data_IF_516968455541
#
_entry.id   IF_516968455541
#
_cell.length_a   1.000
_cell.length_b   1.000
_cell.length_c   1.000
_cell.angle_alpha   90.00
_cell.angle_beta   90.00
_cell.angle_gamma   90.00
#
_symmetry.space_group_name_H-M   'P 1'
#
loop_
_entity.id
_entity.type
_entity.pdbx_description
1 polymer ?
#
# COMPACT_ATOMS: atom_id res chain seq x y z
N UNK A 1 11.25 -22.19 -0.45
CA UNK A 1 9.57 -22.56 -0.05
C UNK A 1 9.31 -20.95 -0.31
N UNK A 2 7.97 -20.75 -1.08
CA UNK A 2 7.60 -19.70 -1.59
C UNK A 2 6.04 -20.07 -1.87
N UNK A 3 5.87 -18.45 -1.95
CA UNK A 3 3.79 -18.69 -1.90
C UNK A 3 3.68 -17.34 -3.36
N UNK A 4 2.77 -17.31 -3.98
CA UNK A 4 2.37 -16.27 -4.78
C UNK A 4 1.85 -15.18 -4.19
N UNK A 5 2.58 -14.21 -4.70
CA UNK A 5 2.06 -12.80 -4.71
C UNK A 5 1.77 -11.92 -5.53
N UNK A 6 0.26 -11.32 -5.39
CA UNK A 6 0.18 -10.79 -6.28
C UNK A 6 -0.40 -9.35 -5.94
N UNK A 7 0.05 -8.04 -6.88
CA UNK A 7 -0.86 -6.93 -6.70
C UNK A 7 -1.74 -6.49 -7.77
N UNK A 8 -2.61 -6.38 -7.23
CA UNK A 8 -4.10 -5.93 -8.02
C UNK A 8 -4.47 -4.16 -8.19
N UNK A 9 -4.83 -3.41 -8.50
CA UNK A 9 -5.13 -2.43 -8.60
C UNK A 9 -6.64 -2.03 -9.29
N UNK A 10 -7.14 -1.12 -9.62
CA UNK A 10 -8.75 -1.48 -9.83
C UNK A 10 -8.53 -1.83 -11.12
N UNK A 11 -8.20 -1.11 -12.28
CA UNK A 11 -7.80 -1.13 -13.52
C UNK A 11 -6.99 -2.22 -14.33
N UNK A 12 -5.67 -3.10 -13.69
CA UNK A 12 -4.92 -4.03 -13.75
C UNK A 12 -4.20 -4.83 -12.81
N UNK A 13 -3.89 -6.34 -13.27
CA UNK A 13 -2.70 -6.60 -12.23
C UNK A 13 -1.55 -6.02 -12.93
N UNK A 14 -1.14 -5.91 -11.79
CA UNK A 14 0.52 -4.79 -11.51
C UNK A 14 1.73 -5.70 -10.87
N UNK A 15 1.16 -6.75 -10.91
CA UNK A 15 2.00 -7.72 -10.19
C UNK A 15 1.93 -9.49 -9.80
N UNK A 16 2.28 -10.38 -10.47
CA UNK A 16 2.46 -11.78 -9.79
C UNK A 16 3.57 -12.58 -10.22
N UNK A 17 4.13 -12.73 -9.46
CA UNK A 17 5.46 -13.38 -9.12
C UNK A 17 5.44 -14.54 -7.48
N UNK A 18 6.88 -15.24 -7.59
CA UNK A 18 6.60 -16.29 -6.10
C UNK A 18 7.32 -15.41 -5.41
N UNK A 19 7.05 -15.32 -4.25
CA UNK A 19 7.63 -14.51 -2.96
C UNK A 19 8.20 -15.59 -2.08
N UNK A 20 9.43 -14.89 -1.31
CA UNK A 20 9.78 -15.64 -0.43
C UNK A 20 9.49 -15.04 0.92
N UNK A 21 8.95 -13.80 1.15
CA UNK A 21 8.78 -13.05 1.69
C UNK A 21 8.28 -11.24 1.67
N UNK A 22 7.35 -11.27 1.98
CA UNK A 22 6.33 -9.87 2.00
C UNK A 22 6.25 -9.05 3.09
N UNK A 23 6.30 -7.71 2.92
CA UNK A 23 6.07 -7.31 4.54
C UNK A 23 5.12 -5.89 3.99
N UNK A 24 3.84 -6.23 4.21
CA UNK A 24 2.86 -5.23 3.98
C UNK A 24 2.38 -4.10 5.11
N UNK A 25 1.81 -2.93 4.84
CA UNK A 25 1.38 -2.06 5.80
C UNK A 25 0.06 -1.97 5.86
N UNK A 26 -0.10 -3.00 7.21
CA UNK A 26 -1.66 -3.24 7.72
C UNK A 26 -1.89 -2.22 8.41
N UNK A 27 -3.12 -1.69 8.67
CA UNK A 27 -3.65 -0.54 9.11
C UNK A 27 -3.36 -0.26 11.02
N UNK A 28 -3.38 -1.40 11.53
CA UNK A 28 -3.05 -1.85 12.45
C UNK A 28 -1.62 -1.91 12.81
N UNK A 29 -0.93 -1.71 11.95
CA UNK A 29 1.00 -2.49 11.95
C UNK A 29 1.50 -3.27 10.96
N UNK A 30 2.57 -3.19 10.77
CA UNK A 30 3.12 -4.16 9.57
C UNK A 30 2.96 -5.60 9.63
N UNK A 31 2.30 -6.18 8.49
CA UNK A 31 2.72 -7.70 8.55
C UNK A 31 3.87 -8.34 7.95
N UNK A 32 4.31 -9.36 8.54
CA UNK A 32 5.08 -10.10 7.89
C UNK A 32 4.54 -11.40 7.13
N UNK A 33 4.54 -11.63 6.31
CA UNK A 33 4.22 -12.72 5.38
C UNK A 33 5.12 -13.40 4.49
N UNK A 34 5.00 -14.83 5.23
CA UNK A 34 5.90 -16.36 4.68
C UNK A 34 5.05 -17.71 4.07
N UNK A 35 5.72 -18.16 3.55
CA UNK A 35 4.74 -19.03 3.12
C UNK A 35 4.03 -20.39 4.12
N UNK A 36 2.47 -20.39 4.18
CA UNK A 36 1.68 -21.04 5.40
C UNK A 36 1.53 -20.47 6.29
N UNK A 37 1.44 -18.62 5.85
CA UNK A 37 0.48 -17.69 6.81
C UNK A 37 -0.84 -18.22 6.88
N UNK A 38 -0.95 -17.82 8.12
CA UNK A 38 -2.64 -18.09 8.44
C UNK A 38 -3.47 -17.30 7.53
N UNK A 39 -4.99 -18.24 7.13
CA UNK A 39 -5.74 -17.48 6.14
C UNK A 39 -6.10 -15.55 6.86
N UNK A 40 -5.94 -14.34 6.15
CA UNK A 40 -6.69 -13.78 6.93
C UNK A 40 -6.81 -12.61 6.00
N UNK A 41 -7.54 -11.08 6.34
CA UNK A 41 -7.83 -10.15 5.90
C UNK A 41 -7.50 -9.28 6.16
N UNK A 42 -6.41 -8.61 5.91
CA UNK A 42 -5.90 -7.15 6.19
C UNK A 42 -6.43 -6.06 5.96
N UNK A 43 -6.82 -4.93 6.39
CA UNK A 43 -6.86 -3.39 5.62
C UNK A 43 -5.73 -2.75 5.61
N UNK A 44 -4.89 -2.34 4.53
CA UNK A 44 -3.83 -1.64 4.60
C UNK A 44 -4.08 -0.05 4.73
N UNK A 45 -3.05 0.57 5.68
CA UNK A 45 -2.99 1.90 5.32
C UNK A 45 -2.00 2.32 4.05
N UNK A 46 -1.67 3.25 3.91
CA UNK A 46 -0.25 4.35 2.61
C UNK A 46 0.77 3.80 3.22
N UNK A 47 1.30 2.70 2.63
CA UNK A 47 2.77 2.67 2.79
C UNK A 47 3.42 2.01 2.15
N UNK A 48 4.85 1.10 2.48
CA UNK A 48 5.58 0.88 1.16
C UNK A 48 5.07 -0.89 1.40
N UNK A 49 4.92 -1.81 0.33
CA UNK A 49 5.21 -3.20 0.46
C UNK A 49 6.80 -3.32 -0.03
N UNK A 50 7.21 -4.58 0.63
CA UNK A 50 8.47 -4.85 0.56
C UNK A 50 8.57 -6.21 0.32
N UNK A 51 8.88 -6.59 -0.77
CA UNK A 51 9.28 -8.15 -1.27
C UNK A 51 10.36 -8.13 -1.84
N UNK A 52 10.38 -9.66 -1.26
CA UNK A 52 11.52 -10.63 -1.49
C UNK A 52 11.22 -11.16 -2.05
N UNK A 53 11.20 -11.71 -3.71
CA UNK A 53 11.22 -12.48 -4.67
C UNK A 53 12.04 -14.14 -4.51
N UNK A 54 11.31 -14.78 -4.49
CA UNK A 54 11.79 -16.61 -4.63
C UNK A 54 13.03 -16.64 -5.37
N UNK A 55 13.65 -15.80 -6.33
CA UNK A 55 14.83 -15.67 -7.12
C UNK A 55 16.12 -14.83 -5.94
N UNK A 56 15.74 -14.34 -5.04
CA UNK A 56 16.56 -13.56 -4.23
C UNK A 56 16.11 -12.07 -4.23
N UNK A 57 15.66 -11.31 -5.24
CA UNK A 57 15.42 -9.89 -5.84
C UNK A 57 14.73 -9.49 -4.96
N UNK A 58 14.44 -8.40 -5.00
CA UNK A 58 14.03 -7.04 -4.02
C UNK A 58 13.30 -6.31 -4.67
N UNK A 59 11.88 -5.92 -4.56
CA UNK A 59 11.30 -5.13 -5.55
C UNK A 59 10.02 -4.74 -4.54
N UNK A 60 9.77 -3.31 -4.24
CA UNK A 60 9.12 -2.42 -3.78
C UNK A 60 8.07 -1.65 -4.07
N UNK A 61 7.04 -1.77 -3.58
CA UNK A 61 5.62 -1.06 -3.65
C UNK A 61 5.75 0.20 -3.11
N UNK A 62 5.51 1.38 -3.16
CA UNK A 62 4.04 2.10 -2.37
C UNK A 62 2.59 1.82 -2.79
N UNK A 63 1.94 1.67 -1.61
CA UNK A 63 0.35 1.54 -1.80
C UNK A 63 -0.67 2.40 -1.10
N UNK A 64 -1.62 2.82 -1.65
CA UNK A 64 -2.38 4.33 -1.40
C UNK A 64 -3.46 3.72 -0.26
N UNK A 65 -3.08 2.20 0.04
CA UNK A 65 -4.09 1.77 0.79
C UNK A 65 -5.23 0.46 -0.02
N UNK A 66 -5.99 0.30 0.78
CA UNK A 66 -6.62 -1.19 -0.09
C UNK A 66 -6.56 -2.57 1.09
N UNK A 67 -6.33 -3.59 0.38
CA UNK A 67 -6.57 -4.99 1.12
C UNK A 67 -6.19 -6.11 0.78
N UNK A 68 -5.40 -6.73 2.20
CA UNK A 68 -4.81 -8.02 1.42
C UNK A 68 -5.26 -9.15 2.12
N UNK A 69 -5.41 -10.05 1.07
CA UNK A 69 -6.19 -11.57 1.48
C UNK A 69 -5.21 -12.58 1.32
N UNK A 70 -5.02 -12.93 2.80
CA UNK A 70 -4.30 -13.55 2.99
C UNK A 70 -4.23 -15.60 3.03
N UNK A 71 -3.30 -16.12 1.68
CA UNK A 71 -3.77 -17.79 2.33
C UNK A 71 -2.49 -18.55 2.63
N UNK A 72 -2.29 -19.37 2.92
CA UNK A 72 -1.04 -20.47 3.21
C UNK A 72 -0.51 -20.33 1.80
N UNK A 73 -1.11 -20.52 0.35
CA UNK A 73 -0.08 -20.56 -0.21
C UNK A 73 -0.31 -19.53 -1.26
N UNK A 74 -0.67 -18.07 -0.75
CA UNK A 74 -1.44 -17.06 -1.92
C UNK A 74 -1.57 -15.50 -0.71
N UNK A 75 -1.23 -14.35 -1.36
CA UNK A 75 -1.52 -13.24 -0.74
C UNK A 75 -1.70 -12.36 -1.89
N UNK A 76 -3.00 -12.23 -2.07
CA UNK A 76 -3.13 -11.09 -3.26
C UNK A 76 -3.39 -9.51 -2.18
N UNK A 77 -3.09 -8.47 -3.07
CA UNK A 77 -3.36 -7.11 -2.54
C UNK A 77 -4.07 -6.42 -3.48
N UNK A 78 -5.28 -5.80 -3.25
CA UNK A 78 -5.97 -5.09 -4.03
C UNK A 78 -6.32 -3.88 -3.26
N UNK A 79 -5.14 -3.19 -4.12
CA UNK A 79 -4.25 -1.78 -3.61
C UNK A 79 -5.42 -0.35 -4.37
N UNK A 80 -5.71 0.34 -3.44
CA UNK A 80 -6.47 1.42 -4.31
C UNK A 80 -5.60 2.01 -5.22
N UNK A 81 -4.46 2.38 -5.00
CA UNK A 81 -3.22 2.99 -5.78
C UNK A 81 -1.46 1.76 -5.54
N UNK A 82 -1.24 1.87 -6.16
CA UNK A 82 0.50 1.10 -6.34
C UNK A 82 1.07 1.69 -7.41
N UNK A 83 2.51 2.16 -6.92
CA UNK A 83 3.81 2.51 -7.88
C UNK A 83 4.69 1.66 -7.06
N UNK A 84 5.27 1.19 -8.56
CA UNK A 84 6.71 0.88 -7.92
C UNK A 84 7.24 2.02 -7.29
N UNK A 85 8.49 1.73 -6.30
CA UNK A 85 8.91 2.31 -5.22
C UNK A 85 10.23 3.45 -6.16
N UNK A 86 10.43 2.89 -6.64
CA UNK A 86 11.55 3.64 -7.96
C UNK A 86 11.14 4.40 -8.98
N UNK A 87 9.64 4.97 -8.91
CA UNK A 87 9.03 5.33 -10.17
C UNK A 87 8.21 6.50 -9.68
N UNK A 88 8.56 6.62 -8.02
CA UNK A 88 8.04 7.31 -7.14
C UNK A 88 8.77 8.87 -7.16
N UNK A 89 7.85 10.07 -7.89
CA UNK A 89 8.35 11.52 -7.62
C UNK A 89 8.14 12.03 -6.27
N UNK A 90 9.15 12.79 -5.66
CA UNK A 90 8.68 13.33 -4.75
C UNK A 90 8.55 14.93 -4.36
N UNK A 91 8.77 15.07 -5.76
CA UNK A 91 7.86 16.48 -6.09
C UNK A 91 6.15 16.10 -6.35
N UNK A 92 6.02 15.29 -7.29
CA UNK A 92 4.19 14.77 -7.05
C UNK A 92 3.89 14.06 -6.22
N UNK A 93 4.41 13.56 -5.43
CA UNK A 93 3.81 12.82 -3.92
C UNK A 93 3.79 14.48 -2.89
N UNK A 94 4.21 15.72 -2.90
CA UNK A 94 4.57 17.12 -2.47
C UNK A 94 3.42 17.57 -2.61
N UNK A 95 3.11 17.85 -4.18
CA UNK A 95 2.08 18.59 -4.50
C UNK A 95 0.82 17.93 -4.30
N UNK A 96 0.68 16.14 -4.49
CA UNK A 96 -0.41 15.74 -3.61
C UNK A 96 -0.48 15.80 -2.10
N UNK A 97 0.11 15.50 -1.55
CA UNK A 97 -0.25 16.07 0.24
C UNK A 97 -0.97 17.52 0.34
N UNK A 98 -0.30 18.47 -0.71
CA UNK A 98 -0.74 19.67 -0.31
C UNK A 98 -2.19 19.69 -0.07
N UNK A 99 -2.10 18.77 -1.94
CA UNK A 99 -3.76 19.03 -2.30
C UNK A 99 -5.16 18.21 -1.82
N UNK A 100 -3.97 17.40 -1.22
CA UNK A 100 -5.06 16.39 0.22
C UNK A 100 -5.32 17.30 1.61
N UNK A 101 -4.15 18.08 1.85
CA UNK A 101 -4.71 19.60 3.15
C UNK A 101 -5.22 20.12 2.56
N UNK A 102 -5.43 20.18 1.81
CA UNK A 102 -7.04 21.57 1.35
C UNK A 102 -7.85 21.11 1.35
N UNK A 103 -8.09 19.97 0.68
CA UNK A 103 -9.33 19.42 0.41
C UNK A 103 -10.17 18.95 2.11
N UNK A 104 -8.36 18.53 3.12
CA UNK A 104 -8.94 18.29 4.14
C UNK A 104 -9.84 19.34 4.95
N UNK A 105 -8.76 20.78 4.63
CA UNK A 105 -9.69 21.62 5.69
C UNK A 105 -11.11 22.69 4.79
N UNK A 106 -10.98 22.05 3.29
CA UNK A 106 -12.67 22.45 2.97
C UNK A 106 -13.10 21.46 3.56
N UNK A 107 -12.92 19.94 3.73
CA UNK A 107 -14.01 19.31 4.49
C UNK A 107 -14.76 19.56 6.19
N UNK A 108 -13.65 20.89 7.13
CA UNK A 108 -13.91 21.20 8.18
C UNK A 108 -15.64 21.11 8.95
N UNK A 109 -16.33 21.38 7.56
CA UNK A 109 -17.52 21.57 8.08
C UNK A 109 -18.49 20.31 7.62
N UNK A 110 -17.63 19.28 6.92
CA UNK A 110 -18.30 18.10 6.02
C UNK A 110 -18.91 17.28 7.40
N UNK A 111 -19.82 16.04 7.00
CA UNK A 111 -20.21 15.16 7.48
C UNK A 111 -18.85 14.27 8.30
N UNK A 112 -19.25 13.58 9.39
CA UNK A 112 -17.34 12.61 9.60
C UNK A 112 -17.15 11.85 8.79
N UNK A 113 -18.13 11.16 8.06
CA UNK A 113 -17.46 10.16 6.96
C UNK A 113 -16.62 10.82 6.00
N UNK A 114 -17.05 12.10 5.45
CA UNK A 114 -16.28 12.48 4.66
C UNK A 114 -15.14 13.59 4.93
N UNK A 115 -15.06 13.81 6.31
CA UNK A 115 -13.82 13.87 6.91
C UNK A 115 -12.75 12.94 6.76
N UNK A 116 -13.28 12.31 7.50
CA UNK A 116 -12.40 10.82 7.85
C UNK A 116 -12.04 10.83 6.43
N UNK A 117 -12.41 10.33 5.15
CA UNK A 117 -11.83 10.13 4.58
C UNK A 117 -10.98 11.28 3.69
N UNK A 118 -11.40 12.21 3.92
CA UNK A 118 -9.69 13.16 3.65
C UNK A 118 -8.84 13.22 4.54
N UNK A 119 -9.28 13.18 5.85
CA UNK A 119 -7.99 12.57 6.69
C UNK A 119 -7.18 11.45 6.34
N UNK A 120 -7.78 10.59 5.42
CA UNK A 120 -6.98 9.26 5.05
C UNK A 120 -6.75 9.59 3.82
N UNK A 121 -6.68 10.34 3.18
CA UNK A 121 -5.91 11.19 1.74
C UNK A 121 -4.81 11.72 1.98
N UNK A 122 -4.80 12.51 3.45
CA UNK A 122 -3.56 13.05 3.71
C UNK A 122 -2.43 12.43 4.27
N UNK A 123 -3.23 11.10 5.16
CA UNK A 123 -2.29 10.23 5.48
C UNK A 123 -1.85 9.28 4.62
N UNK A 124 -2.37 9.06 3.81
CA UNK A 124 -1.87 8.54 2.59
C UNK A 124 -0.21 9.13 1.66
N UNK A 125 -0.83 10.40 1.45
CA UNK A 125 -0.16 11.42 0.66
C UNK A 125 1.18 11.83 1.62
N UNK A 126 1.11 11.72 2.88
CA UNK A 126 2.09 12.05 3.61
C UNK A 126 3.18 10.68 3.38
N UNK A 127 2.76 9.37 3.86
CA UNK A 127 3.20 8.21 3.29
C UNK A 127 3.67 7.96 2.29
N UNK A 128 3.09 8.91 0.96
CA UNK A 128 4.00 9.05 -0.13
C UNK A 128 5.21 9.57 -0.26
N UNK A 129 5.24 10.94 0.51
CA UNK A 129 6.05 11.81 0.74
C UNK A 129 7.04 11.12 1.61
N UNK A 130 7.35 10.33 2.53
CA UNK A 130 7.99 9.66 3.50
C UNK A 130 8.52 8.77 2.49
N UNK A 131 7.96 7.69 1.69
CA UNK A 131 8.31 6.78 0.61
C UNK A 131 9.37 7.11 -0.28
N UNK A 132 8.92 8.50 -1.08
CA UNK A 132 9.69 9.14 -1.92
C UNK A 132 10.72 10.27 -1.33
N UNK A 133 11.34 10.17 -0.02
CA UNK A 133 12.35 10.89 0.47
C UNK A 133 13.40 9.73 1.38
N UNK A 134 13.32 8.92 0.35
CA UNK A 134 14.13 7.63 1.11
C UNK A 134 15.21 7.56 0.19
#
# INVERSE_FOLDING_TARGET
MSFTFEVVSPEKLLLSTQAELAEIPGEEGDLGILEGHAPMIVQLRGGVIRLTRADGGRQDFFVAGGFAEITPERTAVLADEAVPLEELSRAAAEARLAEAEEAYRAAADAEPVARDAALRRVASAQAMVDAATR
#
